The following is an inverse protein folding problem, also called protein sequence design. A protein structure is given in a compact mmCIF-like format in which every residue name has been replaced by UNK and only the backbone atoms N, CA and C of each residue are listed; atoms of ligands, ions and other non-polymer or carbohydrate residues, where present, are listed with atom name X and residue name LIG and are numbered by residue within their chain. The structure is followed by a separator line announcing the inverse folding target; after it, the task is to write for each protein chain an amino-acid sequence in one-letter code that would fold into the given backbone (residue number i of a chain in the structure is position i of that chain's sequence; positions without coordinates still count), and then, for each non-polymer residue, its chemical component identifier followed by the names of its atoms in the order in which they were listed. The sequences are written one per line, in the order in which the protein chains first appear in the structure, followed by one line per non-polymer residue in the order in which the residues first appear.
data_IF_282492459332
#
_entry.id   IF_282492459332
#
_cell.length_a   1.000
_cell.length_b   1.000
_cell.length_c   1.000
_cell.angle_alpha   90.00
_cell.angle_beta   90.00
_cell.angle_gamma   90.00
#
_symmetry.space_group_name_H-M   'P 1'
#
loop_
_entity.id
_entity.type
_entity.pdbx_description
1 polymer ?
#
# COMPACT_ATOMS: atom_id res chain seq x y z
N UNK A 1 22.78 19.28 28.89
CA UNK A 1 21.78 19.59 28.36
C UNK A 1 21.76 18.27 27.29
N UNK A 2 20.39 17.70 27.35
CA UNK A 2 19.89 16.68 26.19
C UNK A 2 19.97 17.64 25.24
N UNK A 3 20.68 17.07 23.72
CA UNK A 3 20.65 17.44 22.52
C UNK A 3 19.79 16.53 22.17
N UNK A 4 18.08 17.46 21.61
CA UNK A 4 16.94 16.54 21.01
C UNK A 4 17.30 16.31 19.54
N UNK A 5 17.26 14.90 19.50
CA UNK A 5 17.94 14.91 17.88
C UNK A 5 16.55 15.12 17.36
N UNK A 6 16.51 15.73 15.82
CA UNK A 6 15.85 15.69 15.10
C UNK A 6 16.21 15.01 13.28
N UNK A 7 15.33 14.31 12.84
CA UNK A 7 15.39 13.92 12.17
C UNK A 7 15.11 14.54 10.78
N UNK A 8 15.65 14.64 9.44
CA UNK A 8 15.35 14.92 8.23
C UNK A 8 13.85 14.57 7.71
N UNK A 9 12.66 14.72 7.27
CA UNK A 9 12.01 13.83 6.47
C UNK A 9 12.37 12.74 5.30
N UNK A 10 12.09 11.91 5.36
CA UNK A 10 12.43 10.75 4.32
C UNK A 10 11.29 11.12 3.22
N UNK A 11 12.39 11.24 2.08
CA UNK A 11 11.04 10.99 1.27
C UNK A 11 11.40 10.29 0.05
N UNK A 12 10.22 9.78 0.17
CA UNK A 12 9.66 8.39 -0.97
C UNK A 12 9.18 8.63 -2.06
N UNK A 13 9.81 8.36 -3.36
CA UNK A 13 8.97 8.38 -4.20
C UNK A 13 8.94 6.95 -4.84
N UNK A 14 7.43 6.70 -5.70
CA UNK A 14 7.15 5.51 -5.68
C UNK A 14 6.47 5.46 -6.94
N UNK A 15 7.39 5.02 -8.13
CA UNK A 15 6.61 4.83 -9.56
C UNK A 15 6.63 3.37 -9.75
N UNK A 16 5.47 2.51 -9.93
CA UNK A 16 5.48 1.20 -9.54
C UNK A 16 4.28 0.11 -10.11
N UNK A 17 4.93 -1.08 -10.97
CA UNK A 17 3.70 -1.28 -11.45
C UNK A 17 3.44 -2.48 -9.87
N UNK A 18 3.85 -2.51 -9.14
CA UNK A 18 3.83 -3.61 -7.80
C UNK A 18 4.84 -4.11 -7.62
N UNK A 19 4.54 -5.75 -7.10
CA UNK A 19 5.63 -6.80 -6.85
C UNK A 19 5.30 -7.73 -5.86
N UNK A 20 6.31 -8.01 -4.95
CA UNK A 20 6.13 -9.14 -4.09
C UNK A 20 5.29 -8.35 -3.30
N UNK A 21 3.95 -9.70 -2.37
CA UNK A 21 3.21 -9.35 -1.37
C UNK A 21 4.66 -9.03 0.07
N UNK A 22 5.50 -10.12 0.16
CA UNK A 22 6.01 -10.12 1.05
C UNK A 22 7.06 -9.35 1.13
N UNK A 23 8.01 -8.94 0.05
CA UNK A 23 8.61 -7.77 0.22
C UNK A 23 7.79 -6.39 0.34
N UNK A 24 6.88 -6.36 0.21
CA UNK A 24 5.92 -4.98 0.39
C UNK A 24 5.94 -4.65 1.65
N UNK A 25 5.51 -5.75 2.69
CA UNK A 25 5.24 -6.03 4.10
C UNK A 25 6.38 -5.60 4.75
N UNK A 26 7.70 -6.13 3.79
CA UNK A 26 9.15 -5.86 4.73
C UNK A 26 9.22 -4.12 4.62
N UNK A 27 8.73 -3.62 3.92
CA UNK A 27 8.88 -1.94 2.98
C UNK A 27 7.86 -1.67 4.10
N UNK A 28 6.96 -1.89 4.15
CA UNK A 28 5.92 -1.02 5.12
C UNK A 28 6.26 -1.30 6.90
N UNK A 29 6.21 -2.33 7.18
CA UNK A 29 6.92 -2.77 8.40
C UNK A 29 8.38 -1.75 8.60
N UNK A 30 9.11 -1.75 7.89
CA UNK A 30 10.21 -0.40 8.14
C UNK A 30 9.47 0.91 7.79
N UNK A 31 8.14 1.07 7.20
CA UNK A 31 7.94 2.31 7.06
C UNK A 31 7.38 2.88 8.38
N UNK A 32 6.75 1.64 9.46
CA UNK A 32 5.81 2.10 10.76
C UNK A 32 6.66 1.81 11.49
N UNK A 33 8.02 1.65 11.73
CA UNK A 33 9.24 1.43 12.91
C UNK A 33 9.59 3.34 12.63
N UNK A 34 9.88 3.57 11.77
CA UNK A 34 10.35 4.61 11.67
C UNK A 34 9.63 6.08 11.38
N UNK A 35 8.75 5.93 10.67
CA UNK A 35 7.47 7.21 10.76
C UNK A 35 7.25 7.52 12.23
N UNK A 36 7.37 6.72 13.47
CA UNK A 36 7.03 7.68 14.70
C UNK A 36 8.08 8.47 15.02
N UNK A 37 9.43 8.07 14.68
CA UNK A 37 10.17 9.27 14.73
C UNK A 37 10.92 10.52 13.66
N UNK A 38 10.28 9.90 12.71
CA UNK A 38 10.83 10.78 11.53
C UNK A 38 9.88 10.49 10.34
N UNK A 39 9.31 11.97 9.86
CA UNK A 39 8.44 12.08 8.92
C UNK A 39 9.02 11.38 7.84
N UNK A 40 7.74 10.80 6.71
CA UNK A 40 7.51 9.73 5.77
C UNK A 40 7.19 10.98 4.58
N UNK A 41 7.48 11.17 4.07
CA UNK A 41 6.87 12.10 2.64
C UNK A 41 7.03 10.73 1.58
N UNK A 42 5.73 10.46 1.50
CA UNK A 42 5.64 9.43 0.01
C UNK A 42 5.32 10.57 -1.11
N UNK A 43 5.47 9.68 -2.57
CA UNK A 43 5.05 10.85 -3.75
C UNK A 43 4.62 9.77 -4.44
N UNK A 44 3.52 9.71 -4.91
CA UNK A 44 2.67 8.63 -5.95
C UNK A 44 3.00 9.20 -7.31
N UNK A 45 4.21 8.74 -8.14
CA UNK A 45 4.05 9.44 -9.22
C UNK A 45 4.35 8.34 -10.86
N UNK A 46 3.58 8.69 -11.87
CA UNK A 46 2.73 8.18 -12.79
C UNK A 46 1.97 7.13 -13.03
N UNK A 47 2.52 5.99 -11.86
CA UNK A 47 1.52 5.03 -11.28
C UNK A 47 2.01 4.32 -10.44
N UNK A 48 1.38 3.74 -9.80
CA UNK A 48 1.25 3.74 -8.44
C UNK A 48 0.35 2.28 -8.05
N UNK A 49 0.82 0.53 -8.66
CA UNK A 49 -0.22 -0.11 -8.60
C UNK A 49 0.12 -1.16 -7.65
N UNK A 50 -0.80 -2.25 -6.96
CA UNK A 50 -1.25 -3.21 -6.73
C UNK A 50 0.16 -2.92 -5.20
N UNK A 51 1.24 -3.56 -4.85
CA UNK A 51 1.70 -3.46 -3.42
C UNK A 51 2.26 -1.73 -3.31
N UNK A 52 2.39 -1.01 -4.53
CA UNK A 52 2.88 0.16 -4.34
C UNK A 52 1.55 0.87 -3.42
N UNK A 53 0.32 1.00 -4.05
CA UNK A 53 -0.67 1.19 -3.22
C UNK A 53 -0.48 1.69 -1.67
N UNK A 54 0.01 0.51 -0.70
CA UNK A 54 0.10 0.51 0.17
C UNK A 54 1.38 1.18 0.77
N UNK A 55 2.06 1.11 0.28
CA UNK A 55 3.53 2.01 0.12
C UNK A 55 2.96 3.51 0.37
N UNK A 56 2.42 3.79 -1.03
CA UNK A 56 1.87 5.12 -1.21
C UNK A 56 1.19 5.23 0.73
N UNK A 57 0.07 4.72 0.92
CA UNK A 57 -0.69 5.17 2.22
C UNK A 57 0.06 5.06 3.27
N UNK A 58 1.03 4.49 3.37
CA UNK A 58 1.87 4.10 4.41
C UNK A 58 2.91 5.73 4.96
N UNK A 59 3.05 6.47 4.11
CA UNK A 59 3.67 7.74 4.33
C UNK A 59 3.07 8.22 5.64
N UNK A 60 3.57 9.60 6.40
CA UNK A 60 3.02 9.85 7.83
C UNK A 60 1.69 11.18 7.47
N UNK A 61 0.45 10.44 7.53
CA UNK A 61 -0.57 10.80 7.00
C UNK A 61 -0.53 12.96 6.99
N UNK A 62 -1.21 13.39 6.15
CA UNK A 62 -1.33 15.14 6.14
C UNK A 62 0.31 15.13 4.61
N UNK A 63 0.90 13.84 5.11
CA UNK A 63 2.74 14.24 3.93
C UNK A 63 2.58 13.17 2.93
N UNK A 64 1.50 12.79 2.65
CA UNK A 64 0.80 11.77 1.08
C UNK A 64 0.67 12.50 0.00
N UNK A 65 1.60 12.56 -0.88
CA UNK A 65 1.54 13.15 -1.64
C UNK A 65 1.70 12.84 -2.94
N UNK A 66 0.38 12.92 -4.30
CA UNK A 66 0.50 12.50 -5.27
C UNK A 66 0.24 13.28 -6.60
N UNK A 67 0.71 12.64 -7.50
CA UNK A 67 0.88 13.94 -9.14
C UNK A 67 -0.29 13.52 -9.76
N UNK A 68 -1.08 14.90 -10.31
CA UNK A 68 -2.57 14.78 -10.75
C UNK A 68 -2.18 13.36 -12.09
N UNK A 69 -1.42 13.43 -12.91
CA UNK A 69 -1.52 12.30 -13.53
C UNK A 69 -1.66 10.71 -13.35
N UNK A 70 -1.04 10.69 -11.98
CA UNK A 70 -0.94 9.18 -11.79
C UNK A 70 -1.70 8.38 -11.50
N UNK A 71 -2.13 7.29 -11.62
CA UNK A 71 -2.50 6.47 -11.75
C UNK A 71 -2.42 5.56 -10.54
N UNK A 72 -3.17 4.92 -9.97
CA UNK A 72 -3.45 4.14 -8.94
C UNK A 72 -4.26 2.55 -8.86
N UNK A 73 -3.69 1.70 -9.15
CA UNK A 73 -4.28 0.33 -9.22
C UNK A 73 -4.33 -0.68 -7.78
N UNK A 74 -5.57 -1.18 -7.72
CA UNK A 74 -5.67 -2.16 -6.74
C UNK A 74 -6.30 -3.35 -7.04
N UNK A 75 -5.64 -4.36 -6.44
CA UNK A 75 -6.32 -6.15 -6.84
C UNK A 75 -5.97 -6.93 -5.86
N UNK A 76 -7.10 -8.00 -5.79
CA UNK A 76 -6.51 -9.29 -5.02
C UNK A 76 -5.19 -9.45 -5.26
N UNK A 77 -4.33 -9.95 -4.13
CA UNK A 77 -3.56 -10.79 -4.15
C UNK A 77 -3.28 -11.96 -5.63
N UNK A 78 -1.70 -11.86 -6.29
CA UNK A 78 -1.90 -13.07 -7.30
C UNK A 78 -1.22 -14.22 -6.52
N UNK A 79 -1.75 -15.44 -6.62
CA UNK A 79 -0.47 -16.57 -6.44
C UNK A 79 -1.08 -17.45 -7.37
N UNK A 80 0.57 -17.82 -8.60
CA UNK A 80 0.85 -18.85 -9.46
C UNK A 80 1.15 -20.23 -8.57
N UNK A 81 0.53 -21.28 -8.71
CA UNK A 81 0.85 -22.67 -7.20
C UNK A 81 1.04 -23.76 -8.41
N UNK A 82 1.93 -24.46 -7.96
CA UNK A 82 2.58 -25.51 -8.84
C UNK A 82 2.90 -26.72 -7.86
N UNK A 83 2.50 -28.05 -7.84
CA UNK A 83 3.01 -29.05 -7.18
C UNK A 83 1.86 -30.07 -6.71
N UNK A 84 2.15 -30.83 -5.55
CA UNK A 84 1.63 -31.71 -4.83
C UNK A 84 0.51 -31.12 -4.02
N UNK A 85 -0.81 -31.78 -4.26
CA UNK A 85 -1.70 -31.49 -3.23
C UNK A 85 -1.83 -30.84 -2.01
N UNK A 86 -1.19 -31.63 -1.28
CA UNK A 86 -1.07 -30.49 0.33
C UNK A 86 -0.06 -29.88 0.04
N UNK A 87 1.19 -29.44 -0.80
CA UNK A 87 1.34 -28.34 -1.07
C UNK A 87 0.71 -26.91 -1.59
N UNK A 88 -0.14 -27.37 -2.39
CA UNK A 88 -1.21 -26.60 -3.07
C UNK A 88 -2.31 -25.49 -2.35
N UNK A 89 -2.43 -26.68 -1.32
CA UNK A 89 -3.71 -26.74 -0.15
C UNK A 89 -2.80 -25.23 0.83
N UNK A 90 -1.61 -25.88 1.45
CA UNK A 90 -1.14 -24.73 2.06
C UNK A 90 -0.79 -23.62 1.63
N UNK A 91 -0.16 -23.73 0.24
CA UNK A 91 0.45 -22.50 -0.13
C UNK A 91 -1.07 -21.30 -0.70
N UNK A 92 -2.40 -21.83 -1.10
CA UNK A 92 -3.41 -21.30 -1.35
C UNK A 92 -3.89 -20.75 0.35
N UNK A 93 -3.84 -21.15 1.57
CA UNK A 93 -3.74 -20.92 2.78
C UNK A 93 -2.98 -19.92 3.39
N UNK A 94 -1.71 -19.64 2.79
CA UNK A 94 -0.92 -18.63 3.19
C UNK A 94 -1.28 -17.72 2.20
N UNK A 95 -1.48 -17.89 1.08
CA UNK A 95 -2.14 -16.58 -0.06
C UNK A 95 -3.11 -15.89 0.46
N UNK A 96 -4.34 -16.66 1.17
CA UNK A 96 -5.45 -16.45 2.04
C UNK A 96 -5.04 -15.16 2.90
N UNK A 97 -4.21 -16.04 3.60
CA UNK A 97 -3.59 -14.82 5.04
C UNK A 97 -2.95 -14.01 4.33
N UNK A 98 -2.20 -13.36 3.49
CA UNK A 98 -1.58 -12.21 2.53
C UNK A 98 -2.85 -11.38 2.08
N UNK A 99 -3.23 -11.74 1.31
CA UNK A 99 -4.61 -11.20 1.07
C UNK A 99 -5.40 -10.34 2.33
N UNK A 100 -5.71 -11.11 3.21
CA UNK A 100 -6.15 -10.79 4.82
C UNK A 100 -6.01 -9.37 5.32
N UNK A 101 -4.09 -9.64 5.27
CA UNK A 101 -3.22 -8.90 6.03
C UNK A 101 -2.98 -7.44 5.22
N UNK A 102 -3.17 -7.92 3.88
CA UNK A 102 -3.18 -6.26 2.66
C UNK A 102 -4.37 -5.38 2.93
N UNK A 103 -5.37 -6.40 3.25
CA UNK A 103 -6.93 -5.47 3.33
C UNK A 103 -6.84 -4.56 4.45
N UNK A 104 -6.61 -5.16 6.16
CA UNK A 104 -6.38 -4.79 7.26
C UNK A 104 -5.24 -3.62 6.69
N UNK A 105 -4.28 -4.47 6.50
CA UNK A 105 -3.15 -3.01 6.00
C UNK A 105 -3.55 -1.26 5.52
N UNK A 106 -4.30 -1.91 4.59
CA UNK A 106 -4.92 -0.68 3.18
C UNK A 106 -5.91 -0.10 4.21
N UNK A 107 -6.57 -0.73 5.19
CA UNK A 107 -7.98 -0.09 6.26
C UNK A 107 -6.92 0.46 7.35
N UNK A 108 -6.22 -0.02 7.67
CA UNK A 108 -5.49 1.19 8.70
C UNK A 108 -4.49 2.47 7.94
N UNK A 109 -4.23 2.39 6.82
CA UNK A 109 -3.42 3.28 6.40
C UNK A 109 -4.48 4.37 5.61
N UNK A 110 -5.69 4.00 4.78
CA UNK A 110 -6.59 4.94 4.47
C UNK A 110 -8.09 5.07 5.12
N UNK A 111 -8.74 5.56 4.35
CA UNK A 111 -10.39 5.70 4.83
C UNK A 111 -11.30 4.92 4.12
N UNK A 112 -10.73 3.78 4.15
CA UNK A 112 -11.66 2.64 2.68
C UNK A 112 -11.77 1.92 4.04
N UNK A 113 -13.25 1.74 4.67
CA UNK A 113 -13.66 0.38 5.40
C UNK A 113 -13.42 -0.93 4.85
N UNK A 114 -13.29 -1.64 4.96
CA UNK A 114 -13.09 -3.48 5.22
C UNK A 114 -14.26 -3.79 4.33
N UNK A 115 -15.24 -3.37 4.33
CA UNK A 115 -16.21 -3.83 3.72
C UNK A 115 -16.31 -3.32 1.94
N UNK A 116 -16.20 -1.58 2.37
CA UNK A 116 -15.90 -1.42 1.16
C UNK A 116 -14.41 -2.09 0.12
N UNK A 117 -13.31 -2.09 0.62
CA UNK A 117 -12.14 -2.53 0.10
C UNK A 117 -12.60 -3.94 -0.63
N UNK A 118 -13.15 -5.21 0.42
CA UNK A 118 -13.50 -6.09 0.36
C UNK A 118 -14.58 -6.53 -1.35
N UNK A 119 -15.10 -5.49 -1.32
CA UNK A 119 -16.39 -4.93 -2.75
C UNK A 119 -15.58 -4.88 -3.61
N UNK A 120 -14.50 -4.06 -3.53
CA UNK A 120 -13.71 -3.65 -4.52
C UNK A 120 -13.04 -4.67 -5.16
N UNK A 121 -12.32 -5.67 -4.79
CA UNK A 121 -11.31 -6.82 -4.57
C UNK A 121 -12.46 -8.04 -5.07
N UNK A 122 -13.35 -7.94 -4.48
CA UNK A 122 -14.72 -9.10 -5.53
C UNK A 122 -14.48 -8.86 -6.72
N UNK A 123 -14.50 -7.84 -7.20
CA UNK A 123 -14.72 -7.21 -8.91
C UNK A 123 -14.08 -8.57 -9.96
N UNK A 124 -13.09 -8.92 -9.25
CA UNK A 124 -11.95 -9.98 -9.33
C UNK A 124 -11.19 -9.29 -11.04
N UNK A 125 -10.97 -7.91 -11.06
CA UNK A 125 -10.39 -6.78 -11.96
C UNK A 125 -9.55 -6.11 -11.50
N UNK A 126 -9.09 -5.59 -12.36
CA UNK A 126 -7.69 -4.55 -11.54
C UNK A 126 -8.73 -3.19 -11.38
N UNK A 127 -8.96 -2.73 -10.45
CA UNK A 127 -9.97 -1.63 -10.07
C UNK A 127 -8.80 0.02 -10.03
N UNK A 128 -8.80 0.74 -11.10
CA UNK A 128 -8.20 1.68 -11.32
C UNK A 128 -8.89 3.31 -10.86
N UNK A 129 -7.86 3.81 -10.36
CA UNK A 129 -7.93 5.49 -9.79
C UNK A 129 -7.71 6.32 -9.75
N UNK A 130 -7.84 7.75 -10.36
CA UNK A 130 -7.40 8.84 -10.65
C UNK A 130 -6.83 9.58 -9.38
N UNK A 131 -5.21 10.36 -9.27
CA UNK A 131 -5.13 11.25 -8.43
C UNK A 131 -6.24 11.37 -7.27
N UNK A 132 -7.75 12.38 -7.81
CA UNK A 132 -8.63 12.58 -7.16
C UNK A 132 -9.67 11.93 -6.48
N UNK A 133 -9.76 10.47 -6.90
CA UNK A 133 -10.41 9.15 -5.88
C UNK A 133 -9.26 8.87 -5.10
N UNK A 134 -8.14 8.50 -5.42
CA UNK A 134 -6.91 8.39 -4.56
C UNK A 134 -6.77 9.24 -2.84
N UNK A 135 -7.04 10.65 -2.88
CA UNK A 135 -7.14 11.71 -2.26
C UNK A 135 -8.94 11.34 -1.00
N UNK A 136 -9.94 10.90 -1.93
CA UNK A 136 -11.14 10.38 -1.52
C UNK A 136 -11.25 9.40 -1.14
N UNK A 137 -10.58 8.23 -1.12
CA UNK A 137 -10.02 7.21 -0.57
C UNK A 137 -8.98 6.96 0.72
N UNK A 138 -8.64 8.49 1.16
CA UNK A 138 -7.82 8.73 1.99
C UNK A 138 -6.22 7.48 1.87
N UNK A 139 -6.16 7.14 0.30
CA UNK A 139 -4.58 6.92 0.10
C UNK A 139 -3.58 7.93 -0.32
N UNK A 140 -3.87 8.86 0.07
CA UNK A 140 -2.90 10.00 -0.38
C UNK A 140 -3.89 11.48 0.20
N UNK A 141 -3.06 12.38 0.22
CA UNK A 141 -3.35 13.80 1.32
C UNK A 141 -3.20 14.99 0.42
N UNK A 142 -2.31 15.11 -0.43
CA UNK A 142 -2.09 16.32 -1.59
C UNK A 142 -1.98 15.68 -2.98
N UNK A 143 -2.68 16.41 -3.51
CA UNK A 143 -2.45 16.36 -5.10
C UNK A 143 -1.04 17.52 -5.75
N UNK A 144 -0.07 17.00 -6.27
CA UNK A 144 0.94 17.77 -6.58
C UNK A 144 0.98 17.46 -8.39
#
# INVERSE_FOLDING_TARGET
PIKEVTYKPIEFNISTWGGCARGMFAVYDAMRSVREECEIITYGLGKVMSAGVLLLAAGTKGSRKIGKNCRVMIHSVRADQFGAIHNLENEFEETKWLQEQHINALVEESDLSKKHLKKLLDRKVNVYLTAKEAIEYGIADIIV
#
